data_IF_133323444425
#
_entry.id   IF_133323444425
#
_cell.length_a   1.000
_cell.length_b   1.000
_cell.length_c   1.000
_cell.angle_alpha   90.00
_cell.angle_beta   90.00
_cell.angle_gamma   90.00
#
_symmetry.space_group_name_H-M   'P 1'
#
loop_
_entity.id
_entity.type
_entity.pdbx_description
1 polymer ?
2 non-polymer ?
3 water ?
#
# COMPACT_ATOMS: atom_id res chain seq x y z
N UNK A 22 20.48 -1.15 -16.80
CA UNK A 22 19.86 -0.09 -17.61
C UNK A 22 20.92 0.86 -18.15
N UNK A 23 20.49 1.79 -18.98
CA UNK A 23 21.41 2.73 -19.62
C UNK A 23 21.63 3.96 -18.75
N UNK A 24 22.67 4.72 -19.11
CA UNK A 24 22.91 6.05 -18.59
C UNK A 24 22.92 6.26 -17.08
N UNK A 25 22.83 5.18 -16.31
CA UNK A 25 22.88 5.29 -14.86
C UNK A 25 24.32 5.17 -14.37
N UNK A 26 24.61 5.81 -13.25
CA UNK A 26 25.89 5.59 -12.61
C UNK A 26 25.92 4.18 -12.00
N UNK A 27 27.13 3.71 -11.70
CA UNK A 27 27.27 2.39 -11.09
C UNK A 27 26.57 2.35 -9.73
N UNK A 28 26.64 3.46 -8.98
CA UNK A 28 25.97 3.51 -7.69
C UNK A 28 24.45 3.48 -7.84
N UNK A 29 23.92 4.12 -8.88
CA UNK A 29 22.48 4.09 -9.12
C UNK A 29 22.02 2.69 -9.52
N UNK A 30 22.77 2.03 -10.42
CA UNK A 30 22.43 0.67 -10.80
C UNK A 30 22.48 -0.26 -9.61
N UNK A 31 23.48 -0.09 -8.74
CA UNK A 31 23.54 -0.90 -7.52
C UNK A 31 22.37 -0.60 -6.61
N UNK A 32 22.01 0.69 -6.49
CA UNK A 32 20.87 1.08 -5.68
C UNK A 32 19.59 0.43 -6.19
N UNK A 33 19.35 0.53 -7.51
CA UNK A 33 18.21 -0.13 -8.12
C UNK A 33 18.27 -1.63 -7.90
N UNK A 34 19.41 -2.26 -8.13
CA UNK A 34 19.38 -3.69 -7.85
C UNK A 34 18.88 -4.02 -6.44
N UNK A 35 19.54 -3.48 -5.42
CA UNK A 35 19.24 -3.91 -4.05
C UNK A 35 17.76 -3.71 -3.71
N UNK A 36 17.15 -2.67 -4.26
CA UNK A 36 15.71 -2.51 -4.14
C UNK A 36 14.96 -3.65 -4.82
N UNK A 37 15.39 -4.01 -6.04
CA UNK A 37 14.74 -5.10 -6.76
C UNK A 37 14.96 -6.43 -6.04
N UNK A 38 16.17 -6.64 -5.50
CA UNK A 38 16.45 -7.84 -4.73
C UNK A 38 15.57 -7.91 -3.50
N UNK A 39 15.42 -6.78 -2.79
CA UNK A 39 14.58 -6.75 -1.59
C UNK A 39 13.12 -6.97 -1.94
N UNK A 40 12.67 -6.43 -3.08
CA UNK A 40 11.31 -6.66 -3.54
C UNK A 40 11.09 -8.12 -3.89
N UNK A 41 12.03 -8.71 -4.63
CA UNK A 41 11.92 -10.11 -5.03
C UNK A 41 11.83 -11.03 -3.82
N UNK A 42 12.62 -10.75 -2.78
CA UNK A 42 12.70 -11.66 -1.64
C UNK A 42 11.50 -11.54 -0.71
N UNK A 43 10.84 -10.38 -0.67
CA UNK A 43 9.87 -10.08 0.37
C UNK A 43 8.48 -9.80 -0.13
N UNK A 44 8.22 -9.87 -1.43
CA UNK A 44 6.89 -9.59 -1.97
C UNK A 44 6.37 -10.88 -2.59
N UNK A 45 5.59 -11.62 -1.80
CA UNK A 45 4.91 -12.84 -2.21
C UNK A 45 3.79 -12.49 -3.17
N UNK A 46 4.10 -12.37 -4.47
CA UNK A 46 3.12 -11.88 -5.43
C UNK A 46 2.00 -12.88 -5.69
N UNK A 47 2.19 -14.15 -5.34
CA UNK A 47 1.12 -15.13 -5.43
C UNK A 47 0.32 -15.25 -4.13
N UNK A 48 0.75 -14.56 -3.07
CA UNK A 48 0.08 -14.60 -1.77
C UNK A 48 -0.06 -16.03 -1.25
N UNK A 49 0.89 -16.89 -1.61
CA UNK A 49 0.80 -18.30 -1.26
C UNK A 49 0.90 -18.54 0.23
N UNK A 50 1.52 -17.61 0.97
CA UNK A 50 1.70 -17.76 2.41
C UNK A 50 0.74 -16.87 3.21
N UNK A 51 -0.27 -16.30 2.57
CA UNK A 51 -1.35 -15.64 3.29
C UNK A 51 -2.39 -16.70 3.64
N UNK A 52 -2.43 -17.10 4.92
CA UNK A 52 -3.21 -18.23 5.36
C UNK A 52 -3.84 -17.90 6.71
N UNK A 53 -4.75 -18.79 7.13
CA UNK A 53 -5.36 -18.73 8.46
C UNK A 53 -6.03 -17.38 8.71
N UNK A 54 -6.50 -16.73 7.66
CA UNK A 54 -7.15 -15.44 7.80
C UNK A 54 -8.62 -15.64 8.13
N UNK A 55 -9.18 -14.65 8.83
CA UNK A 55 -10.59 -14.68 9.15
C UNK A 55 -11.42 -14.31 7.93
N UNK A 56 -12.67 -14.77 7.92
CA UNK A 56 -13.61 -14.50 6.85
C UNK A 56 -14.95 -14.09 7.45
N UNK A 57 -15.77 -13.36 6.69
CA UNK A 57 -17.07 -12.93 7.23
C UNK A 57 -17.89 -14.11 7.72
N UNK A 58 -18.66 -13.87 8.78
CA UNK A 58 -19.52 -14.91 9.31
C UNK A 58 -20.52 -15.39 8.29
N UNK A 59 -21.00 -16.61 8.53
CA UNK A 59 -21.95 -17.26 7.64
C UNK A 59 -23.35 -17.06 8.18
N UNK A 60 -24.29 -16.73 7.29
CA UNK A 60 -25.67 -16.46 7.66
C UNK A 60 -25.76 -15.32 8.67
N UNK A 78 -22.92 9.27 19.05
CA UNK A 78 -23.90 8.88 18.04
C UNK A 78 -23.53 9.47 16.68
N UNK A 79 -22.82 10.60 16.70
CA UNK A 79 -22.34 11.19 15.46
C UNK A 79 -21.13 10.44 14.91
N UNK A 80 -20.42 9.71 15.78
CA UNK A 80 -19.36 8.82 15.32
C UNK A 80 -19.89 7.85 14.27
N UNK A 81 -20.97 7.14 14.62
CA UNK A 81 -21.48 6.08 13.76
C UNK A 81 -21.83 6.60 12.37
N UNK A 82 -22.41 7.80 12.27
CA UNK A 82 -22.66 8.37 10.96
C UNK A 82 -21.39 8.54 10.15
N UNK A 83 -20.28 8.85 10.81
CA UNK A 83 -19.02 9.08 10.09
C UNK A 83 -18.25 7.78 9.88
N UNK A 84 -18.32 6.85 10.83
CA UNK A 84 -17.82 5.49 10.59
C UNK A 84 -18.65 4.81 9.50
N UNK A 85 -19.97 5.01 9.52
CA UNK A 85 -20.79 4.51 8.43
C UNK A 85 -20.35 5.08 7.10
N UNK A 86 -20.00 6.36 7.07
CA UNK A 86 -19.44 6.95 5.85
C UNK A 86 -18.02 6.48 5.62
N UNK A 87 -17.28 6.19 6.69
CA UNK A 87 -15.88 5.76 6.54
C UNK A 87 -15.79 4.40 5.87
N UNK A 88 -16.66 3.46 6.26
CA UNK A 88 -16.53 2.09 5.77
C UNK A 88 -17.03 1.91 4.36
N UNK A 89 -18.06 2.66 3.95
CA UNK A 89 -18.62 2.52 2.62
C UNK A 89 -17.70 3.05 1.52
N UNK A 90 -16.51 3.52 1.86
CA UNK A 90 -15.60 4.06 0.86
C UNK A 90 -14.93 2.95 0.05
N UNK A 91 -14.71 1.79 0.67
CA UNK A 91 -14.03 0.66 0.02
C UNK A 91 -14.96 -0.55 0.08
N UNK A 92 -15.86 -0.65 -0.91
CA UNK A 92 -16.83 -1.73 -0.98
C UNK A 92 -16.35 -2.74 -2.00
N UNK A 93 -15.95 -3.93 -1.54
CA UNK A 93 -15.42 -4.98 -2.40
C UNK A 93 -16.12 -6.29 -2.09
N UNK A 94 -16.36 -7.08 -3.13
CA UNK A 94 -16.67 -8.49 -2.96
C UNK A 94 -15.37 -9.27 -2.89
N UNK A 95 -15.47 -10.54 -2.54
CA UNK A 95 -14.28 -11.34 -2.25
C UNK A 95 -14.45 -12.75 -2.78
N UNK A 96 -13.48 -13.21 -3.55
CA UNK A 96 -13.50 -14.53 -4.17
C UNK A 96 -12.31 -15.33 -3.68
N UNK A 97 -12.51 -16.63 -3.44
CA UNK A 97 -11.42 -17.51 -3.06
C UNK A 97 -11.46 -18.71 -3.97
N UNK A 98 -10.41 -18.91 -4.76
CA UNK A 98 -10.30 -20.05 -5.65
C UNK A 98 -9.47 -21.12 -4.97
N UNK A 99 -10.08 -22.28 -4.74
CA UNK A 99 -9.36 -23.37 -4.13
C UNK A 99 -8.46 -24.09 -5.11
N UNK A 100 -7.44 -24.76 -4.55
CA UNK A 100 -6.52 -25.52 -5.40
C UNK A 100 -7.24 -26.64 -6.14
N UNK A 101 -8.33 -27.15 -5.58
CA UNK A 101 -9.12 -28.17 -6.24
C UNK A 101 -9.99 -27.64 -7.37
N UNK A 102 -10.12 -26.31 -7.50
CA UNK A 102 -10.96 -25.70 -8.49
C UNK A 102 -12.26 -25.13 -7.96
N UNK A 103 -12.58 -25.37 -6.69
CA UNK A 103 -13.77 -24.78 -6.10
C UNK A 103 -13.62 -23.27 -6.00
N UNK A 104 -14.76 -22.58 -5.90
CA UNK A 104 -14.79 -21.12 -5.82
C UNK A 104 -15.78 -20.71 -4.75
N UNK A 105 -15.30 -20.03 -3.71
CA UNK A 105 -16.13 -19.34 -2.75
C UNK A 105 -16.21 -17.86 -3.13
N UNK A 106 -17.40 -17.29 -3.09
CA UNK A 106 -17.56 -15.87 -3.41
C UNK A 106 -18.46 -15.23 -2.37
N UNK A 107 -18.03 -14.06 -1.87
CA UNK A 107 -18.74 -13.34 -0.83
C UNK A 107 -19.18 -11.98 -1.35
N UNK A 108 -20.49 -11.76 -1.38
CA UNK A 108 -21.02 -10.43 -1.67
C UNK A 108 -21.38 -9.75 -0.36
N UNK A 109 -20.86 -8.57 -0.07
CA UNK A 109 -21.11 -7.95 1.24
C UNK A 109 -22.54 -7.48 1.36
N UNK A 110 -23.01 -7.19 2.57
CA UNK A 110 -24.36 -6.69 2.75
C UNK A 110 -24.45 -5.23 2.32
N UNK A 111 -25.65 -4.69 2.44
CA UNK A 111 -25.88 -3.25 2.30
C UNK A 111 -25.94 -2.64 3.69
N UNK A 112 -25.55 -1.37 3.79
CA UNK A 112 -25.64 -0.66 5.05
C UNK A 112 -27.11 -0.47 5.43
N UNK A 113 -27.49 -0.97 6.60
CA UNK A 113 -28.87 -0.86 7.06
C UNK A 113 -28.94 -0.46 8.53
N UNK A 114 -27.93 0.27 9.01
CA UNK A 114 -27.96 0.84 10.34
C UNK A 114 -27.45 -0.05 11.45
N UNK A 115 -26.70 -1.10 11.14
CA UNK A 115 -26.24 -2.02 12.17
C UNK A 115 -24.78 -2.40 12.07
N UNK A 116 -24.40 -3.47 12.77
CA UNK A 116 -23.02 -3.93 12.81
C UNK A 116 -22.58 -4.68 11.56
N UNK A 117 -23.49 -4.91 10.61
CA UNK A 117 -23.15 -5.60 9.38
C UNK A 117 -22.12 -4.87 8.55
N UNK A 118 -21.87 -3.58 8.85
CA UNK A 118 -20.87 -2.82 8.12
C UNK A 118 -19.45 -3.22 8.47
N UNK A 119 -19.29 -4.04 9.52
CA UNK A 119 -17.99 -4.47 10.01
C UNK A 119 -17.61 -5.89 9.57
N UNK A 120 -18.31 -6.46 8.59
CA UNK A 120 -18.17 -7.90 8.34
C UNK A 120 -16.79 -8.25 7.80
N UNK A 121 -16.24 -7.43 6.90
CA UNK A 121 -14.90 -7.70 6.38
C UNK A 121 -13.78 -7.07 7.18
N UNK A 122 -14.08 -6.32 8.24
CA UNK A 122 -12.98 -5.73 9.01
C UNK A 122 -11.98 -6.77 9.49
N UNK A 123 -12.39 -7.89 10.10
CA UNK A 123 -11.38 -8.88 10.51
C UNK A 123 -10.55 -9.42 9.36
N UNK A 124 -11.16 -9.71 8.21
CA UNK A 124 -10.40 -10.25 7.10
C UNK A 124 -9.43 -9.21 6.53
N UNK A 125 -9.91 -7.98 6.34
CA UNK A 125 -9.05 -6.94 5.79
C UNK A 125 -7.88 -6.65 6.71
N UNK A 126 -8.10 -6.74 8.03
CA UNK A 126 -7.01 -6.59 8.99
C UNK A 126 -5.96 -7.67 8.79
N UNK A 127 -6.39 -8.91 8.57
CA UNK A 127 -5.44 -10.00 8.35
C UNK A 127 -4.63 -9.79 7.07
N UNK A 128 -5.29 -9.33 6.00
CA UNK A 128 -4.58 -9.10 4.75
C UNK A 128 -3.58 -7.96 4.90
N UNK A 129 -4.01 -6.84 5.48
CA UNK A 129 -3.10 -5.71 5.69
C UNK A 129 -1.96 -6.10 6.62
N UNK A 130 -2.26 -6.89 7.66
CA UNK A 130 -1.20 -7.40 8.52
C UNK A 130 -0.20 -8.22 7.73
N UNK A 131 -0.69 -9.14 6.90
CA UNK A 131 0.19 -9.93 6.05
C UNK A 131 1.05 -9.03 5.17
N UNK A 132 0.45 -7.99 4.58
CA UNK A 132 1.21 -7.09 3.72
C UNK A 132 2.20 -6.26 4.53
N UNK A 133 1.78 -5.77 5.71
CA UNK A 133 2.70 -5.02 6.56
C UNK A 133 3.95 -5.84 6.88
N UNK A 134 3.78 -7.12 7.17
CA UNK A 134 4.93 -7.99 7.45
C UNK A 134 5.87 -8.04 6.25
N UNK A 135 5.34 -8.19 5.04
CA UNK A 135 6.17 -8.14 3.86
C UNK A 135 6.88 -6.80 3.70
N UNK A 136 6.17 -5.71 4.03
CA UNK A 136 6.77 -4.38 3.95
C UNK A 136 7.92 -4.26 4.96
N UNK A 137 7.67 -4.69 6.20
CA UNK A 137 8.72 -4.63 7.22
C UNK A 137 9.93 -5.45 6.79
N UNK A 138 9.69 -6.65 6.23
CA UNK A 138 10.77 -7.47 5.73
C UNK A 138 11.52 -6.76 4.60
N UNK A 139 10.78 -6.04 3.75
CA UNK A 139 11.38 -5.30 2.65
C UNK A 139 12.38 -4.27 3.16
N UNK A 140 11.96 -3.45 4.12
CA UNK A 140 12.82 -2.41 4.65
C UNK A 140 14.07 -3.00 5.30
N UNK A 141 13.90 -4.07 6.09
CA UNK A 141 15.01 -4.65 6.82
C UNK A 141 16.08 -5.27 5.91
N UNK A 142 15.75 -5.55 4.65
CA UNK A 142 16.76 -6.08 3.74
C UNK A 142 17.60 -4.95 3.15
N UNK A 143 17.05 -3.75 3.01
CA UNK A 143 17.74 -2.67 2.32
C UNK A 143 18.84 -2.12 3.23
N UNK A 144 20.06 -2.02 2.68
CA UNK A 144 21.20 -1.58 3.47
C UNK A 144 20.99 -0.16 3.99
N UNK A 145 20.52 0.75 3.13
CA UNK A 145 20.28 2.13 3.54
C UNK A 145 19.30 2.22 4.70
N UNK A 146 18.43 1.22 4.87
CA UNK A 146 17.49 1.21 5.96
C UNK A 146 18.09 0.59 7.23
N UNK A 147 18.82 -0.52 7.10
CA UNK A 147 19.45 -1.13 8.26
C UNK A 147 20.42 -0.17 8.93
N UNK A 148 21.13 0.64 8.13
CA UNK A 148 22.15 1.53 8.67
C UNK A 148 21.58 2.71 9.43
N UNK A 149 20.27 2.91 9.38
CA UNK A 149 19.65 3.96 10.19
C UNK A 149 19.51 3.48 11.64
N UNK A 150 19.49 4.42 12.59
CA UNK A 150 19.22 4.03 13.97
C UNK A 150 17.86 3.34 14.09
N UNK A 151 17.76 2.41 15.04
CA UNK A 151 16.57 1.58 15.14
C UNK A 151 15.32 2.42 15.39
N UNK A 152 15.45 3.50 16.18
CA UNK A 152 14.31 4.35 16.45
C UNK A 152 13.79 4.99 15.17
N UNK A 153 14.69 5.34 14.25
CA UNK A 153 14.27 5.92 12.99
C UNK A 153 13.70 4.85 12.06
N UNK A 154 14.26 3.65 12.10
CA UNK A 154 13.67 2.53 11.36
C UNK A 154 12.22 2.33 11.75
N UNK A 155 11.94 2.31 13.05
CA UNK A 155 10.56 2.15 13.53
C UNK A 155 9.70 3.33 13.06
N UNK A 156 10.22 4.55 13.20
CA UNK A 156 9.45 5.73 12.83
C UNK A 156 9.12 5.73 11.34
N UNK A 157 10.08 5.37 10.50
CA UNK A 157 9.84 5.38 9.05
C UNK A 157 8.81 4.32 8.67
N UNK A 158 8.89 3.14 9.27
CA UNK A 158 7.93 2.08 8.96
C UNK A 158 6.52 2.48 9.43
N UNK A 159 6.42 3.04 10.63
CA UNK A 159 5.13 3.52 11.11
C UNK A 159 4.53 4.53 10.15
N UNK A 160 5.36 5.39 9.56
CA UNK A 160 4.85 6.44 8.70
C UNK A 160 4.52 5.98 7.29
N UNK A 161 5.21 4.94 6.80
CA UNK A 161 5.14 4.59 5.39
C UNK A 161 4.58 3.20 5.11
N UNK A 162 4.31 2.39 6.14
CA UNK A 162 3.88 1.01 5.91
C UNK A 162 2.63 0.96 5.06
N UNK A 163 1.65 1.83 5.34
CA UNK A 163 0.43 1.84 4.54
C UNK A 163 0.72 2.21 3.09
N UNK A 164 1.56 3.22 2.88
CA UNK A 164 1.83 3.68 1.53
C UNK A 164 2.52 2.60 0.70
N UNK A 165 3.50 1.92 1.29
CA UNK A 165 4.16 0.83 0.57
C UNK A 165 3.22 -0.32 0.31
N UNK A 166 2.25 -0.54 1.21
CA UNK A 166 1.25 -1.57 0.97
C UNK A 166 0.37 -1.22 -0.22
N UNK A 167 -0.06 0.04 -0.31
CA UNK A 167 -0.88 0.47 -1.45
C UNK A 167 -0.10 0.39 -2.75
N UNK A 168 1.20 0.70 -2.71
CA UNK A 168 2.03 0.59 -3.90
C UNK A 168 2.14 -0.86 -4.36
N UNK A 169 2.28 -1.79 -3.41
CA UNK A 169 2.35 -3.20 -3.79
C UNK A 169 1.01 -3.71 -4.29
N UNK A 170 -0.09 -3.29 -3.66
CA UNK A 170 -1.41 -3.69 -4.15
C UNK A 170 -1.67 -3.19 -5.57
N UNK A 171 -1.13 -2.03 -5.93
CA UNK A 171 -1.38 -1.50 -7.26
C UNK A 171 -0.81 -2.40 -8.35
N UNK A 172 0.29 -3.10 -8.06
CA UNK A 172 0.90 -3.97 -9.05
C UNK A 172 0.05 -5.21 -9.33
N UNK A 173 -0.88 -5.55 -8.44
CA UNK A 173 -1.83 -6.62 -8.69
C UNK A 173 -3.23 -6.08 -8.94
N UNK A 174 -3.38 -4.75 -8.99
CA UNK A 174 -4.68 -4.17 -9.34
C UNK A 174 -4.95 -4.36 -10.82
N UNK A 175 -6.15 -4.85 -11.13
CA UNK A 175 -6.61 -4.99 -12.52
C UNK A 175 -7.60 -3.86 -12.76
N UNK A 176 -7.18 -2.83 -13.49
CA UNK A 176 -8.03 -1.67 -13.72
C UNK A 176 -9.16 -1.96 -14.69
N UNK A 177 -9.02 -3.00 -15.53
CA UNK A 177 -10.09 -3.34 -16.46
C UNK A 177 -11.29 -3.95 -15.74
N UNK A 178 -11.03 -4.77 -14.72
CA UNK A 178 -12.09 -5.40 -13.95
C UNK A 178 -12.25 -4.80 -12.56
N UNK A 179 -11.47 -3.78 -12.22
CA UNK A 179 -11.55 -3.18 -10.89
C UNK A 179 -11.30 -4.17 -9.78
N UNK A 180 -10.29 -5.02 -9.93
CA UNK A 180 -10.06 -6.13 -9.03
C UNK A 180 -8.59 -6.23 -8.67
N UNK A 181 -8.29 -6.38 -7.38
CA UNK A 181 -6.94 -6.68 -6.91
C UNK A 181 -6.76 -8.20 -6.95
N UNK A 182 -5.94 -8.68 -7.88
CA UNK A 182 -5.70 -10.11 -8.08
C UNK A 182 -4.63 -10.56 -7.09
N UNK A 183 -5.05 -11.06 -5.93
CA UNK A 183 -4.12 -11.47 -4.88
C UNK A 183 -4.00 -13.00 -4.87
N UNK A 184 -3.45 -13.52 -5.97
CA UNK A 184 -3.27 -14.95 -6.09
C UNK A 184 -4.63 -15.65 -6.12
N UNK A 185 -4.88 -16.48 -5.12
CA UNK A 185 -6.14 -17.19 -5.02
C UNK A 185 -7.27 -16.34 -4.45
N UNK A 186 -6.94 -15.15 -3.93
CA UNK A 186 -7.93 -14.20 -3.45
C UNK A 186 -8.11 -13.07 -4.44
N UNK A 187 -9.36 -12.64 -4.62
CA UNK A 187 -9.69 -11.52 -5.49
C UNK A 187 -10.62 -10.58 -4.76
N UNK A 188 -10.32 -9.28 -4.84
CA UNK A 188 -11.13 -8.24 -4.23
C UNK A 188 -11.68 -7.36 -5.35
N UNK A 189 -12.95 -7.57 -5.68
CA UNK A 189 -13.59 -6.87 -6.80
C UNK A 189 -14.41 -5.70 -6.28
N UNK A 190 -14.24 -4.55 -6.92
CA UNK A 190 -15.03 -3.38 -6.57
C UNK A 190 -16.47 -3.54 -7.03
N UNK A 191 -17.40 -3.16 -6.16
CA UNK A 191 -18.82 -3.30 -6.46
C UNK A 191 -19.30 -2.14 -7.32
N UNK A 192 -20.27 -2.42 -8.18
CA UNK A 192 -20.76 -1.47 -9.17
C UNK A 192 -21.21 -0.15 -8.56
N UNK A 196 -21.33 4.06 -11.59
CA UNK A 196 -20.40 3.69 -12.65
C UNK A 196 -18.95 3.93 -12.28
N UNK A 197 -18.08 3.89 -13.29
CA UNK A 197 -16.65 4.05 -13.07
C UNK A 197 -16.30 5.46 -12.62
N UNK A 198 -16.95 6.46 -13.23
CA UNK A 198 -16.70 7.83 -12.81
C UNK A 198 -17.16 8.11 -11.39
N UNK A 199 -18.15 7.38 -10.86
CA UNK A 199 -18.60 7.76 -9.52
C UNK A 199 -17.69 7.20 -8.44
N UNK A 200 -16.86 6.22 -8.83
CA UNK A 200 -15.95 5.56 -7.91
C UNK A 200 -14.63 6.29 -7.85
N UNK A 201 -14.23 6.94 -8.95
CA UNK A 201 -13.02 7.76 -8.95
C UNK A 201 -13.12 8.93 -7.98
N UNK A 202 -14.31 9.20 -7.43
CA UNK A 202 -14.44 10.20 -6.38
C UNK A 202 -13.73 9.75 -5.11
N UNK A 203 -13.60 8.45 -4.90
CA UNK A 203 -12.90 7.93 -3.73
C UNK A 203 -11.40 8.07 -3.93
N UNK A 204 -10.70 8.84 -3.10
CA UNK A 204 -9.29 9.16 -3.40
C UNK A 204 -8.37 7.96 -3.55
N UNK A 205 -8.53 6.93 -2.71
CA UNK A 205 -7.64 5.78 -2.84
C UNK A 205 -7.95 4.98 -4.11
N UNK A 206 -9.22 4.88 -4.47
CA UNK A 206 -9.58 4.21 -5.73
C UNK A 206 -9.06 5.00 -6.91
N UNK A 207 -9.26 6.32 -6.90
CA UNK A 207 -8.70 7.18 -7.94
C UNK A 207 -7.19 7.02 -8.02
N UNK A 208 -6.53 6.90 -6.87
CA UNK A 208 -5.07 6.71 -6.86
C UNK A 208 -4.69 5.43 -7.60
N UNK A 209 -5.39 4.34 -7.32
CA UNK A 209 -5.03 3.05 -7.92
C UNK A 209 -5.25 3.06 -9.43
N UNK A 210 -6.35 3.65 -9.88
CA UNK A 210 -6.59 3.76 -11.33
C UNK A 210 -5.55 4.65 -11.99
N UNK A 211 -5.29 5.82 -11.40
CA UNK A 211 -4.36 6.76 -12.01
C UNK A 211 -2.94 6.23 -12.00
N UNK A 212 -2.52 5.58 -10.91
CA UNK A 212 -1.18 5.00 -10.87
C UNK A 212 -1.05 3.86 -11.87
N UNK A 213 -2.07 3.03 -12.00
CA UNK A 213 -2.03 1.93 -12.96
C UNK A 213 -1.91 2.44 -14.39
N UNK A 214 -2.52 3.60 -14.68
CA UNK A 214 -2.52 4.13 -16.04
C UNK A 214 -1.11 4.48 -16.49
N UNK A 215 -0.21 4.81 -15.56
CA UNK A 215 1.15 5.18 -15.91
C UNK A 215 1.98 4.01 -16.42
N UNK A 216 1.52 2.77 -16.21
CA UNK A 216 2.17 1.57 -16.74
C UNK A 216 3.64 1.50 -16.33
N UNK A 217 3.87 1.53 -15.02
CA UNK A 217 5.21 1.61 -14.49
C UNK A 217 5.92 0.26 -14.56
N UNK A 218 7.24 0.32 -14.66
CA UNK A 218 8.06 -0.88 -14.54
C UNK A 218 8.16 -1.30 -13.08
N UNK A 219 8.59 -2.55 -12.87
CA UNK A 219 8.87 -3.02 -11.52
C UNK A 219 9.88 -2.12 -10.83
N UNK A 220 10.91 -1.70 -11.56
CA UNK A 220 11.94 -0.84 -10.98
C UNK A 220 11.37 0.50 -10.52
N UNK A 221 10.40 1.04 -11.25
CA UNK A 221 9.82 2.32 -10.87
C UNK A 221 8.90 2.16 -9.66
N UNK A 222 8.20 1.03 -9.55
CA UNK A 222 7.39 0.77 -8.37
C UNK A 222 8.27 0.67 -7.12
N UNK A 223 9.39 -0.05 -7.20
CA UNK A 223 10.22 -0.23 -6.02
C UNK A 223 10.94 1.07 -5.65
N UNK A 224 11.23 1.93 -6.64
CA UNK A 224 11.81 3.22 -6.32
C UNK A 224 10.79 4.12 -5.62
N UNK A 225 9.53 4.05 -6.05
CA UNK A 225 8.46 4.74 -5.32
C UNK A 225 8.40 4.26 -3.88
N UNK A 226 8.53 2.95 -3.67
CA UNK A 226 8.50 2.41 -2.31
C UNK A 226 9.65 2.98 -1.47
N UNK A 227 10.84 3.09 -2.06
CA UNK A 227 11.98 3.61 -1.31
C UNK A 227 11.80 5.10 -1.01
N UNK A 228 11.29 5.87 -1.98
CA UNK A 228 11.05 7.29 -1.76
C UNK A 228 10.03 7.50 -0.64
N UNK A 229 8.97 6.70 -0.64
CA UNK A 229 7.97 6.81 0.42
C UNK A 229 8.52 6.36 1.75
N UNK A 230 9.29 5.27 1.77
CA UNK A 230 9.84 4.76 3.02
C UNK A 230 10.78 5.77 3.66
N UNK A 231 11.68 6.35 2.86
CA UNK A 231 12.69 7.26 3.38
C UNK A 231 12.21 8.72 3.36
N UNK A 232 10.98 8.95 3.81
CA UNK A 232 10.48 10.31 3.93
C UNK A 232 10.99 10.94 5.21
N UNK A 233 11.78 12.03 5.15
CA UNK A 233 12.45 12.52 6.36
C UNK A 233 11.52 13.22 7.35
N UNK A 234 10.28 13.50 6.99
CA UNK A 234 9.39 14.32 7.80
C UNK A 234 8.33 13.51 8.55
N UNK A 235 8.49 12.19 8.64
CA UNK A 235 7.54 11.39 9.40
C UNK A 235 7.66 11.70 10.89
N UNK A 236 6.60 11.48 11.67
CA UNK A 236 6.66 11.77 13.11
C UNK A 236 7.71 10.90 13.80
N UNK A 237 8.57 11.56 14.57
CA UNK A 237 9.53 10.86 15.40
C UNK A 237 10.87 10.57 14.78
N UNK A 238 11.07 10.92 13.49
CA UNK A 238 12.37 10.73 12.88
C UNK A 238 13.37 11.70 13.51
N UNK A 239 14.58 11.21 13.77
CA UNK A 239 15.64 12.01 14.36
C UNK A 239 16.73 12.37 13.38
N UNK A 240 17.11 11.44 12.51
CA UNK A 240 18.17 11.65 11.54
C UNK A 240 17.61 12.21 10.23
N UNK A 241 17.02 13.40 10.34
CA UNK A 241 16.34 14.01 9.21
C UNK A 241 17.28 14.24 8.03
N UNK A 242 18.53 14.61 8.32
CA UNK A 242 19.48 14.94 7.25
C UNK A 242 19.82 13.72 6.41
N UNK A 243 20.27 12.64 7.05
CA UNK A 243 20.63 11.43 6.32
C UNK A 243 19.42 10.85 5.62
N UNK A 244 18.24 10.86 6.26
CA UNK A 244 17.06 10.31 5.61
C UNK A 244 16.69 11.16 4.41
N UNK A 245 16.82 12.49 4.53
CA UNK A 245 16.53 13.37 3.39
C UNK A 245 17.54 13.17 2.27
N UNK A 246 18.82 13.02 2.62
CA UNK A 246 19.84 12.75 1.61
C UNK A 246 19.56 11.43 0.89
N UNK A 247 19.21 10.39 1.65
CA UNK A 247 18.91 9.09 1.04
C UNK A 247 17.71 9.18 0.13
N UNK A 248 16.63 9.83 0.58
CA UNK A 248 15.45 9.97 -0.26
C UNK A 248 15.76 10.72 -1.55
N UNK A 249 16.58 11.78 -1.46
CA UNK A 249 16.92 12.53 -2.66
C UNK A 249 17.65 11.64 -3.66
N UNK A 250 18.56 10.79 -3.18
CA UNK A 250 19.26 9.87 -4.07
C UNK A 250 18.31 8.90 -4.75
N UNK A 251 17.28 8.44 -4.02
CA UNK A 251 16.30 7.55 -4.61
C UNK A 251 15.49 8.26 -5.68
N UNK A 252 15.11 9.51 -5.43
CA UNK A 252 14.38 10.28 -6.43
C UNK A 252 15.25 10.55 -7.66
N UNK A 253 16.50 10.95 -7.45
CA UNK A 253 17.41 11.18 -8.57
C UNK A 253 17.58 9.92 -9.39
N UNK A 254 17.76 8.78 -8.71
CA UNK A 254 17.84 7.51 -9.42
C UNK A 254 16.60 7.25 -10.25
N UNK A 255 15.42 7.51 -9.69
CA UNK A 255 14.18 7.30 -10.43
C UNK A 255 14.08 8.24 -11.62
N UNK A 256 14.40 9.51 -11.41
CA UNK A 256 14.45 10.47 -12.53
C UNK A 256 15.40 9.97 -13.61
N UNK A 257 16.60 9.53 -13.22
CA UNK A 257 17.59 9.08 -14.20
C UNK A 257 17.12 7.82 -14.91
N UNK A 258 16.54 6.87 -14.17
CA UNK A 258 16.01 5.66 -14.78
C UNK A 258 15.03 5.99 -15.89
N UNK A 259 14.09 6.89 -15.61
CA UNK A 259 13.06 7.24 -16.58
C UNK A 259 13.69 7.88 -17.82
N UNK A 260 14.66 8.77 -17.61
CA UNK A 260 15.28 9.46 -18.74
C UNK A 260 16.09 8.50 -19.61
N UNK A 261 16.63 7.44 -19.02
CA UNK A 261 17.47 6.51 -19.78
C UNK A 261 16.67 5.42 -20.46
N UNK A 262 15.46 5.11 -19.98
CA UNK A 262 14.72 3.95 -20.45
C UNK A 262 13.34 4.29 -20.99
N UNK A 263 12.99 5.57 -21.10
CA UNK A 263 11.65 5.98 -21.54
C UNK A 263 11.75 7.27 -22.35
N UNK A 264 12.09 7.16 -23.63
CA UNK A 264 12.13 8.35 -24.49
C UNK A 264 10.81 8.74 -25.13
N UNK A 265 9.73 7.98 -24.92
CA UNK A 265 8.51 8.18 -25.68
C UNK A 265 7.81 9.46 -25.21
N UNK A 266 7.12 10.15 -26.13
CA UNK A 266 6.40 11.38 -25.75
C UNK A 266 5.35 11.14 -24.67
N UNK A 267 4.81 9.92 -24.57
CA UNK A 267 3.84 9.62 -23.54
C UNK A 267 4.44 9.64 -22.14
N UNK A 268 5.77 9.50 -22.03
CA UNK A 268 6.45 9.50 -20.74
C UNK A 268 7.16 10.81 -20.45
N UNK A 269 6.87 11.86 -21.22
CA UNK A 269 7.28 13.19 -20.82
C UNK A 269 6.62 13.53 -19.48
N UNK A 270 7.40 14.08 -18.56
CA UNK A 270 6.98 14.46 -17.22
C UNK A 270 6.58 13.27 -16.36
N UNK A 271 6.93 12.05 -16.77
CA UNK A 271 6.56 10.87 -15.98
C UNK A 271 7.11 10.95 -14.56
N UNK A 272 8.37 11.34 -14.42
CA UNK A 272 8.96 11.48 -13.10
C UNK A 272 8.15 12.43 -12.23
N UNK A 273 7.80 13.60 -12.78
CA UNK A 273 7.00 14.56 -12.02
C UNK A 273 5.62 13.99 -11.73
N UNK A 274 5.02 13.27 -12.68
CA UNK A 274 3.75 12.61 -12.41
C UNK A 274 3.88 11.64 -11.25
N UNK A 275 4.94 10.82 -11.25
CA UNK A 275 5.15 9.85 -10.18
C UNK A 275 5.29 10.56 -8.84
N UNK A 276 6.09 11.63 -8.81
CA UNK A 276 6.30 12.35 -7.56
C UNK A 276 5.00 12.95 -7.03
N UNK A 277 4.16 13.45 -7.94
CA UNK A 277 2.86 13.99 -7.51
C UNK A 277 1.98 12.90 -6.92
N UNK A 278 2.01 11.70 -7.50
CA UNK A 278 1.23 10.59 -6.95
C UNK A 278 1.72 10.22 -5.55
N UNK A 279 3.03 10.31 -5.32
CA UNK A 279 3.56 10.02 -3.99
C UNK A 279 3.07 11.05 -2.97
N UNK A 280 2.97 12.31 -3.38
CA UNK A 280 2.37 13.32 -2.52
C UNK A 280 0.89 13.01 -2.25
N UNK A 281 0.17 12.60 -3.30
CA UNK A 281 -1.23 12.21 -3.11
C UNK A 281 -1.34 11.00 -2.20
N UNK A 282 -0.43 10.03 -2.35
CA UNK A 282 -0.47 8.84 -1.52
C UNK A 282 -0.25 9.19 -0.05
N UNK A 283 0.64 10.15 0.23
CA UNK A 283 0.82 10.60 1.60
C UNK A 283 -0.45 11.21 2.16
N UNK A 284 -1.16 12.01 1.34
CA UNK A 284 -2.44 12.54 1.76
C UNK A 284 -3.43 11.43 2.06
N UNK A 285 -3.52 10.45 1.14
CA UNK A 285 -4.41 9.31 1.35
C UNK A 285 -4.02 8.56 2.61
N UNK A 286 -2.72 8.48 2.88
CA UNK A 286 -2.25 7.82 4.10
C UNK A 286 -2.80 8.50 5.35
N UNK A 287 -2.68 9.84 5.42
CA UNK A 287 -3.18 10.58 6.57
C UNK A 287 -4.69 10.42 6.70
N UNK A 288 -5.42 10.61 5.59
CA UNK A 288 -6.86 10.34 5.57
C UNK A 288 -7.17 8.97 6.14
N UNK A 289 -6.51 7.94 5.61
CA UNK A 289 -6.82 6.56 5.99
C UNK A 289 -6.49 6.28 7.44
N UNK A 290 -5.47 6.95 7.99
CA UNK A 290 -5.12 6.73 9.39
C UNK A 290 -6.21 7.25 10.32
N UNK A 291 -6.74 8.45 10.05
CA UNK A 291 -7.84 8.97 10.84
C UNK A 291 -9.09 8.11 10.66
N UNK A 292 -9.34 7.65 9.44
CA UNK A 292 -10.43 6.71 9.19
C UNK A 292 -10.32 5.48 10.06
N UNK A 293 -9.13 4.87 10.08
CA UNK A 293 -8.94 3.63 10.83
C UNK A 293 -9.09 3.84 12.33
N UNK A 294 -8.58 4.97 12.84
CA UNK A 294 -8.66 5.22 14.27
C UNK A 294 -10.09 5.48 14.72
N UNK A 295 -10.92 6.08 13.86
CA UNK A 295 -12.33 6.29 14.20
C UNK A 295 -13.06 4.95 14.27
N UNK A 296 -12.85 4.09 13.27
CA UNK A 296 -13.48 2.77 13.27
C UNK A 296 -12.98 1.95 14.45
N UNK A 297 -11.67 1.99 14.71
CA UNK A 297 -11.11 1.29 15.85
C UNK A 297 -11.70 1.79 17.17
N UNK A 298 -12.11 3.06 17.21
CA UNK A 298 -12.59 3.64 18.46
C UNK A 298 -13.92 3.01 18.88
N UNK A 299 -14.82 2.75 17.93
CA UNK A 299 -16.13 2.19 18.25
C UNK A 299 -16.25 0.71 17.92
N UNK A 300 -15.35 0.15 17.12
CA UNK A 300 -15.40 -1.28 16.79
C UNK A 300 -13.98 -1.79 16.64
N UNK A 301 -13.39 -2.30 17.72
CA UNK A 301 -11.98 -2.73 17.67
C UNK A 301 -11.77 -3.84 16.68
N UNK A 302 -10.64 -3.79 15.98
CA UNK A 302 -10.35 -4.75 14.92
C UNK A 302 -8.86 -4.84 14.59
N UNK A 303 -8.09 -3.83 14.98
CA UNK A 303 -6.68 -3.79 14.62
C UNK A 303 -5.91 -4.93 15.28
N UNK A 304 -5.10 -5.63 14.48
CA UNK A 304 -4.26 -6.69 15.00
C UNK A 304 -3.13 -6.09 15.84
N UNK A 305 -2.45 -6.90 16.64
CA UNK A 305 -1.29 -6.38 17.40
C UNK A 305 -0.26 -5.66 16.55
N UNK A 306 0.05 -6.17 15.35
CA UNK A 306 1.00 -5.48 14.49
C UNK A 306 0.43 -4.15 14.01
N UNK A 307 -0.86 -4.11 13.68
CA UNK A 307 -1.47 -2.85 13.27
C UNK A 307 -1.48 -1.85 14.42
N UNK A 308 -1.80 -2.31 15.64
CA UNK A 308 -1.73 -1.43 16.80
C UNK A 308 -0.34 -0.84 16.97
N UNK A 309 0.70 -1.67 16.79
CA UNK A 309 2.06 -1.18 16.92
C UNK A 309 2.38 -0.13 15.86
N UNK A 310 1.94 -0.35 14.63
CA UNK A 310 2.24 0.59 13.56
C UNK A 310 1.45 1.88 13.69
N UNK A 311 0.27 1.83 14.33
CA UNK A 311 -0.59 2.99 14.45
C UNK A 311 -0.57 3.61 15.84
N UNK A 312 0.40 3.24 16.67
CA UNK A 312 0.61 3.87 17.96
C UNK A 312 -0.33 3.44 19.07
N UNK A 313 -1.21 2.47 18.82
CA UNK A 313 -2.13 2.02 19.85
C UNK A 313 -1.37 1.25 20.91
N UNK A 314 -1.51 1.69 22.17
CA UNK A 314 -0.70 1.17 23.26
C UNK A 314 -1.27 -0.09 23.89
N UNK A 315 -2.60 -0.24 23.93
CA UNK A 315 -3.23 -1.34 24.61
C UNK A 315 -3.92 -0.96 25.92
N UNK A 316 -3.81 0.30 26.34
CA UNK A 316 -4.47 0.76 27.55
C UNK A 316 -5.82 1.37 27.20
X LIG B 1 -8.69 -2.65 7.58
X LIG B 1 -6.79 -3.78 2.20
X LIG B 1 -6.84 -3.04 -0.10
X LIG B 1 -7.29 -5.72 -1.08
X LIG B 1 -7.08 -5.51 0.41
X LIG B 1 -6.69 -1.73 0.35
X LIG B 1 -4.51 -1.10 6.68
X LIG B 1 -6.90 -1.54 6.49
X LIG B 1 -9.26 0.88 7.40
X LIG B 1 -5.44 -1.82 4.60
X LIG B 1 -6.64 -2.47 2.62
X LIG B 1 -6.90 -4.08 0.84
X LIG B 1 -7.91 -4.52 -1.77
X LIG B 1 -6.58 -1.44 1.70
X LIG B 1 -10.49 0.92 8.10
X LIG B 1 -7.00 -3.32 -1.57
X LIG B 1 -8.67 -0.31 7.23
X LIG B 1 -9.33 -1.44 7.73
X LIG B 1 -7.45 -2.73 6.95
X LIG B 1 -5.65 -1.51 5.88
X LIG B 1 -7.50 -0.36 6.63
X LIG B 1 -6.61 -2.18 4.00
X LIG B 1 -3.99 -1.80 3.83
#
# INVERSE_FOLDING_TARGET
MKKGHHHHHHGSERTGTQPLGVQGLTEEQRMMIRELMDAQMKTFDTTFSHFKNFRLPGVLSSGCELPESLQAPSREEAAKWSQVRKDLCSLKVSLQLRGEDGSVWNYKPPADSGGKEIFSLLPHMADMSTYMFKGIISFAKVISYFRDLPIEDQISLLKGAAFELCQLRFNTVFNAETGTWECGRLSYCLEDTAGGFQQLLLEPMLKFHYMLKKLQLHEEEYVLMQAISLFSPDRPGVLQHRVVDQLQEQFAITLKSYIECNRPQPAHRFLFLKIMAMLTELRSINAQHTQRLLRIQDIHPFATPLMQELFGITGSLVPR
ULC C7 C15 C17 C20 C21 C22 C1 C3 O9 C11 C14 C16 C19 C23 C10 C18 C5 C6 C8 N2 N4 O13 S12
#
